data_IF_007029730345
#
_entry.id   IF_007029730345
#
_cell.length_a   1.000
_cell.length_b   1.000
_cell.length_c   1.000
_cell.angle_alpha   90.00
_cell.angle_beta   90.00
_cell.angle_gamma   90.00
#
_symmetry.space_group_name_H-M   'P 1'
#
loop_
_entity.id
_entity.type
_entity.pdbx_description
1 polymer ?
#
# COMPACT_ATOMS: atom_id res chain seq x y z
N UNK A 1 -17.37 14.38 1.89
CA UNK A 1 -17.36 12.85 2.44
C UNK A 1 -15.65 12.76 1.93
N UNK A 2 -14.99 12.28 2.84
CA UNK A 2 -13.54 11.80 2.77
C UNK A 2 -13.57 10.21 2.89
N UNK A 3 -12.65 9.43 1.89
CA UNK A 3 -12.65 7.81 1.18
C UNK A 3 -11.83 7.60 1.25
N UNK A 4 -11.61 6.30 1.26
CA UNK A 4 -9.90 5.58 0.83
C UNK A 4 -9.34 6.13 -0.54
N UNK A 5 -8.40 4.44 -1.05
CA UNK A 5 -8.08 4.75 -2.15
C UNK A 5 -8.47 4.80 -2.78
N UNK A 6 -10.10 3.96 -2.99
CA UNK A 6 -10.89 3.86 -4.02
C UNK A 6 -10.98 4.91 -5.17
N UNK A 7 -10.91 6.57 -3.98
CA UNK A 7 -11.36 7.69 -5.08
C UNK A 7 -10.34 7.77 -5.63
N UNK A 8 -9.12 7.11 -5.53
CA UNK A 8 -7.94 7.68 -6.56
C UNK A 8 -8.03 7.02 -7.63
N UNK A 9 -8.91 6.15 -7.85
CA UNK A 9 -9.39 4.80 -8.66
C UNK A 9 -10.42 5.74 -9.47
N UNK A 10 -11.26 6.24 -8.82
CA UNK A 10 -12.51 6.97 -9.22
C UNK A 10 -12.11 8.16 -10.09
N UNK A 11 -10.92 9.12 -9.19
CA UNK A 11 -10.07 10.01 -9.82
C UNK A 11 -9.52 10.00 -11.31
N UNK A 12 -8.69 8.89 -11.08
CA UNK A 12 -8.18 8.60 -12.50
C UNK A 12 -8.83 7.36 -13.79
N UNK A 13 -10.14 7.27 -13.20
CA UNK A 13 -11.32 6.43 -14.28
C UNK A 13 -10.93 6.18 -15.71
N UNK A 14 -10.94 7.97 -15.98
CA UNK A 14 -10.81 7.83 -17.62
C UNK A 14 -9.37 7.53 -18.07
N UNK A 15 -8.82 7.03 -17.58
CA UNK A 15 -7.11 6.35 -18.07
C UNK A 15 -6.71 5.38 -17.51
N UNK A 16 -7.27 4.52 -16.72
CA UNK A 16 -7.07 2.93 -15.94
C UNK A 16 -6.96 1.75 -17.04
N UNK A 17 -7.12 1.66 -18.00
CA UNK A 17 -7.45 1.34 -19.21
C UNK A 17 -5.69 0.43 -19.62
N UNK A 18 -5.87 -0.49 -19.39
CA UNK A 18 -3.94 -1.48 -19.65
C UNK A 18 -3.25 -0.64 -18.71
N UNK A 19 -3.47 -0.38 -17.58
CA UNK A 19 -2.47 -0.03 -16.70
C UNK A 19 -1.86 -0.74 -15.61
N UNK A 20 -0.41 -0.34 -14.97
CA UNK A 20 -0.09 -0.34 -13.56
C UNK A 20 -1.19 0.78 -12.35
N UNK A 21 -1.65 0.07 -11.59
CA UNK A 21 -1.88 0.54 -10.24
C UNK A 21 -0.94 0.16 -9.21
N UNK A 22 -0.29 1.29 -8.67
CA UNK A 22 1.17 0.89 -7.80
C UNK A 22 0.44 2.15 -6.64
N UNK A 23 0.85 1.76 -5.48
CA UNK A 23 1.25 2.12 -4.36
C UNK A 23 2.06 3.21 -4.57
N UNK A 24 2.51 4.31 -3.41
CA UNK A 24 3.54 5.49 -4.20
C UNK A 24 4.62 4.92 -2.49
N UNK A 25 4.15 3.98 -1.39
CA UNK A 25 4.68 3.85 -0.36
C UNK A 25 5.79 2.26 -1.07
N UNK A 26 5.94 2.15 -2.15
CA UNK A 26 6.14 0.68 -2.61
C UNK A 26 7.45 0.83 -3.21
N UNK A 27 8.84 0.45 -2.63
CA UNK A 27 10.03 0.49 -3.92
C UNK A 27 10.00 -1.12 -4.37
N UNK A 28 10.06 -0.91 -5.11
CA UNK A 28 11.12 -2.53 -5.97
C UNK A 28 12.50 -2.08 -6.30
N UNK A 29 13.10 -3.49 -5.98
CA UNK A 29 14.60 -3.52 -6.15
C UNK A 29 14.74 -3.75 -7.52
N UNK A 30 14.40 -4.40 -8.04
CA UNK A 30 14.23 -4.60 -9.87
C UNK A 30 13.22 -3.96 -10.44
N UNK A 31 13.22 -3.70 -11.70
CA UNK A 31 12.30 -3.35 -12.66
C UNK A 31 10.73 -4.10 -12.90
N UNK A 32 9.70 -4.24 -12.26
CA UNK A 32 8.64 -5.31 -12.25
C UNK A 32 7.73 -4.99 -13.78
N UNK A 33 8.07 -3.52 -14.10
CA UNK A 33 6.79 -3.02 -15.24
C UNK A 33 7.28 -3.82 -16.88
N UNK A 34 6.64 -3.95 -17.14
CA UNK A 34 6.57 -4.99 -18.32
C UNK A 34 6.16 -4.15 -19.84
N UNK A 35 6.41 -4.05 -21.20
CA UNK A 35 6.00 -3.29 -22.42
C UNK A 35 4.07 -4.52 -22.67
N UNK A 36 4.16 -5.39 -22.53
CA UNK A 36 2.95 -6.27 -22.86
C UNK A 36 2.91 -7.40 -21.73
N UNK A 37 1.67 -7.15 -21.30
CA UNK A 37 1.17 -8.24 -19.94
C UNK A 37 -0.32 -8.61 -20.57
N UNK A 38 -0.21 -9.97 -20.27
CA UNK A 38 -1.32 -10.74 -20.77
C UNK A 38 -2.79 -10.32 -20.74
N UNK A 39 -2.65 -10.67 -18.85
CA UNK A 39 -3.79 -11.04 -18.44
C UNK A 39 -3.56 -9.63 -16.96
N UNK A 40 -4.94 -9.20 -16.28
CA UNK A 40 -4.87 -8.99 -15.10
C UNK A 40 -3.81 -9.63 -13.94
N UNK A 41 -3.55 -8.90 -13.05
CA UNK A 41 -2.69 -9.72 -12.38
C UNK A 41 -2.53 -8.58 -10.79
N UNK A 42 -2.07 -9.48 -9.67
CA UNK A 42 -1.48 -8.93 -8.56
C UNK A 42 -0.05 -9.44 -8.21
N UNK A 43 0.34 -8.26 -7.99
CA UNK A 43 1.48 -8.71 -7.34
C UNK A 43 1.96 -9.30 -5.90
N UNK A 44 2.67 -10.71 -5.68
CA UNK A 44 2.70 -11.21 -4.29
C UNK A 44 3.95 -11.42 -3.55
N UNK A 45 3.96 -11.49 -2.74
CA UNK A 45 5.36 -11.76 -2.03
C UNK A 45 4.93 -13.11 -1.34
N UNK A 46 5.88 -13.72 -0.85
CA UNK A 46 5.53 -14.76 0.29
C UNK A 46 5.71 -14.56 1.77
N UNK A 47 4.90 -14.97 2.65
CA UNK A 47 4.75 -14.63 4.17
C UNK A 47 5.52 -16.13 4.47
N UNK A 48 6.65 -16.39 5.28
CA UNK A 48 7.30 -17.75 5.97
C UNK A 48 6.69 -17.40 7.23
N UNK A 49 5.15 -18.10 7.65
CA UNK A 49 5.09 -17.92 8.66
C UNK A 49 4.11 -16.96 9.02
N UNK A 50 3.25 -16.95 10.44
CA UNK A 50 2.15 -16.42 10.46
C UNK A 50 2.09 -14.86 9.91
N UNK A 51 1.34 -14.53 9.60
CA UNK A 51 0.93 -12.45 9.17
C UNK A 51 -0.32 -12.64 8.99
N UNK A 52 -0.61 -11.21 9.29
CA UNK A 52 -1.82 -10.26 9.60
C UNK A 52 -2.62 -10.04 7.70
N UNK A 53 -1.19 -9.83 6.98
CA UNK A 53 -1.61 -9.69 5.28
C UNK A 53 -2.99 -10.44 4.65
N UNK A 54 -3.16 -9.38 3.61
CA UNK A 54 -4.34 -9.81 2.60
C UNK A 54 -4.04 -11.27 1.87
N UNK A 55 -3.74 -12.29 2.33
CA UNK A 55 -3.49 -13.54 2.20
C UNK A 55 -4.09 -14.20 0.74
N UNK A 56 -3.82 -14.57 -0.67
CA UNK A 56 -4.43 -14.67 -1.83
C UNK A 56 -4.37 -16.57 -2.06
N UNK A 57 -5.43 -16.83 -2.29
CA UNK A 57 -5.65 -18.18 -2.47
C UNK A 57 -5.89 -18.60 -4.30
N UNK A 58 -5.27 -19.50 -4.94
CA UNK A 58 -5.66 -19.71 -5.94
C UNK A 58 -6.03 -20.54 -7.17
N UNK A 59 -6.88 -20.87 -7.49
CA UNK A 59 -7.55 -22.06 -8.78
C UNK A 59 -6.14 -22.69 -8.99
N UNK A 60 -6.23 -24.01 -9.84
CA UNK A 60 -5.20 -24.31 -10.73
C UNK A 60 -4.54 -23.94 -11.68
N UNK A 61 -5.51 -22.71 -12.52
CA UNK A 61 -4.59 -22.09 -13.52
C UNK A 61 -4.24 -20.47 -12.80
N UNK A 62 -3.79 -20.83 -11.44
CA UNK A 62 -3.37 -19.17 -10.89
C UNK A 62 -4.22 -18.12 -10.98
N UNK A 63 -5.45 -18.59 -11.09
CA UNK A 63 -6.65 -17.28 -10.43
C UNK A 63 -6.92 -16.77 -9.11
N UNK A 64 -6.66 -15.64 -8.80
CA UNK A 64 -6.88 -15.37 -6.99
C UNK A 64 -8.52 -15.76 -7.41
N UNK A 65 -9.11 -16.58 -6.25
CA UNK A 65 -10.14 -16.97 -6.26
C UNK A 65 -10.81 -16.51 -4.84
N UNK A 66 -9.87 -16.55 -3.97
CA UNK A 66 -10.44 -16.03 -2.53
C UNK A 66 -9.21 -15.31 -1.77
N UNK A 67 -9.27 -14.06 -0.71
CA UNK A 67 -8.88 -13.42 -0.26
C UNK A 67 -9.05 -13.71 1.19
N UNK A 68 -8.22 -13.81 2.22
CA UNK A 68 -8.22 -14.01 3.40
C UNK A 68 -7.11 -12.58 4.64
N UNK A 69 -7.75 -12.06 4.98
CA UNK A 69 -6.92 -10.96 5.93
C UNK A 69 -6.36 -12.13 7.20
N UNK A 70 -4.76 -11.89 7.10
CA UNK A 70 -4.34 -13.02 8.13
C UNK A 70 -4.12 -14.48 7.42
N UNK A 71 -3.33 -15.28 7.76
CA UNK A 71 -2.73 -16.55 7.32
C UNK A 71 -1.86 -16.93 7.96
N UNK A 72 -0.94 -17.83 7.57
CA UNK A 72 0.28 -18.79 7.01
C UNK A 72 0.70 -19.40 6.27
N UNK A 73 2.09 -19.23 5.69
CA UNK A 73 2.60 -19.07 4.76
C UNK A 73 2.22 -18.90 3.49
N UNK A 74 1.72 -17.99 3.54
CA UNK A 74 0.84 -17.60 2.04
C UNK A 74 1.50 -16.07 1.20
N UNK A 75 1.09 -16.19 0.15
CA UNK A 75 1.04 -15.31 -0.94
C UNK A 75 0.15 -14.13 -0.71
N UNK A 76 0.82 -12.85 -0.23
CA UNK A 76 -0.38 -11.98 0.17
C UNK A 76 0.15 -10.62 -0.65
N UNK A 77 -0.97 -9.93 -1.18
CA UNK A 77 -0.98 -8.74 -1.66
C UNK A 77 0.27 -8.09 -1.04
N UNK A 78 1.24 -7.53 -1.99
CA UNK A 78 2.14 -6.61 -1.87
C UNK A 78 2.64 -6.35 -3.06
N UNK A 79 2.88 -4.47 -3.43
CA UNK A 79 3.38 -4.31 -4.74
C UNK A 79 2.20 -3.74 -5.52
N UNK A 80 2.45 -3.98 -6.90
CA UNK A 80 1.85 -3.50 -7.86
C UNK A 80 0.51 -4.06 -8.56
N UNK A 81 -0.27 -3.98 -9.32
CA UNK A 81 -1.38 -4.75 -10.15
C UNK A 81 -1.39 -4.44 -11.45
N UNK A 82 -1.50 -5.32 -12.53
CA UNK A 82 -1.86 -4.80 -13.79
C UNK A 82 -3.27 -4.89 -14.09
N UNK A 83 -4.11 -3.71 -15.02
CA UNK A 83 -5.56 -4.08 -14.68
C UNK A 83 -5.72 -3.99 -16.57
N UNK A 84 -5.90 -5.11 -17.23
CA UNK A 84 -6.25 -4.88 -18.49
C UNK A 84 -7.63 -4.13 -19.01
N UNK A 85 -7.97 -4.53 -20.10
CA UNK A 85 -9.47 -3.28 -20.67
C UNK A 85 -10.79 -4.71 -19.47
N UNK A 86 -10.59 -5.73 -19.88
CA UNK A 86 -11.68 -5.83 -18.80
C UNK A 86 -12.27 -6.08 -17.78
N UNK A 87 -10.49 -6.34 -17.02
CA UNK A 87 -11.07 -6.03 -15.89
C UNK A 87 -10.93 -4.67 -15.09
N UNK A 88 -10.59 -3.27 -16.06
CA UNK A 88 -10.88 -2.09 -15.74
C UNK A 88 -12.33 -1.84 -15.76
N UNK A 89 -12.83 -2.02 -16.64
CA UNK A 89 -14.08 -2.20 -17.56
C UNK A 89 -15.17 -2.46 -16.24
N UNK A 90 -14.98 -3.74 -15.47
CA UNK A 90 -16.00 -4.35 -14.72
C UNK A 90 -15.61 -3.53 -13.34
N UNK A 91 -14.21 -3.51 -13.11
CA UNK A 91 -14.12 -2.62 -11.70
C UNK A 91 -14.92 -1.48 -11.34
N UNK A 92 -14.47 -0.33 -12.82
CA UNK A 92 -15.31 0.98 -12.77
C UNK A 92 -16.52 0.61 -12.56
N UNK A 93 -17.56 0.05 -13.40
CA UNK A 93 -18.86 -0.38 -13.54
C UNK A 93 -19.25 0.01 -12.01
N UNK A 94 -18.42 -1.56 -11.53
CA UNK A 94 -18.95 -1.79 -9.94
C UNK A 94 -19.11 -0.29 -9.17
N UNK A 95 -17.51 -0.23 -9.18
CA UNK A 95 -16.92 1.27 -8.55
C UNK A 95 -18.06 2.49 -8.54
N UNK A 96 -18.47 2.63 -9.61
CA UNK A 96 -19.37 3.85 -10.14
C UNK A 96 -20.75 3.11 -9.59
N UNK A 97 -21.18 2.07 -9.60
CA UNK A 97 -22.51 1.95 -9.04
C UNK A 97 -22.49 1.95 -7.53
N UNK A 98 -21.20 2.22 -6.55
CA UNK A 98 -21.24 1.92 -5.20
C UNK A 98 -20.81 3.19 -4.83
N UNK A 99 -20.18 4.14 -5.67
CA UNK A 99 -19.39 5.17 -5.08
C UNK A 99 -20.21 6.34 -3.96
N UNK A 100 -21.21 6.54 -4.31
CA UNK A 100 -22.14 6.94 -3.22
C UNK A 100 -22.77 6.72 -2.24
N UNK A 101 -22.51 5.29 -2.07
CA UNK A 101 -23.10 4.43 -0.94
C UNK A 101 -22.12 4.84 0.26
N UNK A 102 -22.47 4.79 1.48
CA UNK A 102 -21.74 5.46 2.69
C UNK A 102 -20.41 4.27 2.85
N UNK A 103 -21.17 2.99 2.73
CA UNK A 103 -20.54 1.58 3.24
C UNK A 103 -19.44 1.68 2.26
N UNK A 104 -19.36 2.61 1.20
CA UNK A 104 -18.21 2.21 -0.16
C UNK A 104 -17.26 3.09 0.28
N UNK A 105 -17.40 4.22 1.31
CA UNK A 105 -16.02 5.01 1.78
C UNK A 105 -15.09 4.93 2.60
N UNK A 106 -14.74 3.80 3.42
CA UNK A 106 -13.83 3.01 3.77
C UNK A 106 -13.17 2.02 3.26
N UNK A 107 -13.74 1.79 2.02
CA UNK A 107 -13.16 0.85 1.52
C UNK A 107 -11.65 1.17 0.68
N UNK A 108 -10.75 0.35 0.09
CA UNK A 108 -9.84 0.05 -0.34
C UNK A 108 -10.63 -0.55 -1.66
N UNK A 109 -9.56 0.13 -2.95
CA UNK A 109 -9.91 -0.65 -3.66
C UNK A 109 -9.93 -2.30 -3.84
N UNK A 110 -9.11 -2.48 -3.17
CA UNK A 110 -8.73 -4.04 -3.22
C UNK A 110 -10.22 -4.36 -2.52
N UNK A 111 -10.63 -4.00 -1.51
CA UNK A 111 -12.07 -4.33 -0.94
C UNK A 111 -12.76 -4.46 -2.09
N UNK A 112 -13.17 -3.55 -2.84
CA UNK A 112 -14.44 -4.05 -4.16
C UNK A 112 -14.13 -4.74 -4.68
N UNK A 113 -12.15 -4.96 -5.15
CA UNK A 113 -12.20 -6.39 -6.04
C UNK A 113 -12.73 -8.13 -5.19
N UNK A 114 -12.55 -7.84 -3.65
CA UNK A 114 -12.30 -9.07 -3.35
C UNK A 114 -13.57 -9.63 -2.78
N UNK A 115 -14.58 -8.24 -2.69
CA UNK A 115 -16.06 -8.33 -2.21
C UNK A 115 -16.95 -8.92 -3.76
N UNK A 116 -16.42 -8.83 -4.76
CA UNK A 116 -16.87 -9.18 -6.23
C UNK A 116 -15.95 -10.42 -6.45
N UNK A 117 -14.71 -11.08 -5.87
CA UNK A 117 -13.99 -11.82 -6.61
C UNK A 117 -14.12 -12.80 -7.95
N UNK A 118 -15.83 -13.33 -7.41
CA UNK A 118 -16.20 -14.30 -8.54
C UNK A 118 -16.69 -14.14 -9.95
N UNK A 119 -16.39 -12.77 -10.24
CA UNK A 119 -16.61 -11.50 -11.32
C UNK A 119 -15.65 -11.27 -12.48
N UNK A 120 -14.20 -11.43 -11.12
CA UNK A 120 -13.02 -11.52 -11.96
C UNK A 120 -12.00 -11.98 -12.41
N UNK A 121 -11.56 -12.43 -13.21
CA UNK A 121 -10.43 -13.13 -13.36
C UNK A 121 -9.27 -12.14 -13.30
N UNK A 122 -8.36 -12.35 -12.16
CA UNK A 122 -7.13 -11.92 -12.03
C UNK A 122 -5.85 -12.54 -11.29
N UNK A 123 -4.51 -12.99 -12.02
CA UNK A 123 -3.56 -14.09 -11.27
C UNK A 123 -2.72 -13.80 -10.11
N UNK A 124 -2.37 -14.20 -9.61
CA UNK A 124 -1.38 -13.93 -8.67
C UNK A 124 -0.19 -13.78 -9.74
N UNK A 125 0.86 -12.85 -8.78
CA UNK A 125 1.81 -12.80 -10.19
C UNK A 125 2.91 -12.74 -8.70
N UNK A 126 4.24 -14.04 -8.42
CA UNK A 126 4.88 -14.58 -7.56
C UNK A 126 5.74 -13.34 -8.05
N UNK A 127 6.71 -13.07 -6.92
CA UNK A 127 8.11 -12.35 -6.81
C UNK A 127 8.65 -12.89 -5.35
N UNK A 128 9.64 -12.43 -5.83
CA UNK A 128 10.87 -13.19 -4.76
C UNK A 128 11.07 -12.23 -3.44
N UNK A 129 10.99 -12.29 -2.59
CA UNK A 129 10.62 -11.78 -1.15
C UNK A 129 11.42 -10.32 -0.92
N UNK A 130 12.83 -10.20 -1.52
CA UNK A 130 13.45 -9.06 -1.62
C UNK A 130 13.46 -8.23 -3.24
N UNK A 131 12.03 -8.40 -3.87
CA UNK A 131 11.74 -7.68 -5.00
C UNK A 131 11.04 -6.70 -4.69
N UNK A 132 10.15 -6.29 -3.35
CA UNK A 132 9.31 -5.52 -3.53
C UNK A 132 9.01 -5.70 -1.71
N UNK A 133 9.12 -4.01 -1.94
CA UNK A 133 9.36 -3.78 -0.54
C UNK A 133 8.22 -2.22 -0.09
N UNK A 134 7.62 -2.58 1.11
CA UNK A 134 6.69 -1.07 1.37
C UNK A 134 7.31 -0.37 2.79
N UNK A 135 6.96 0.67 2.61
CA UNK A 135 7.58 1.45 3.99
C UNK A 135 6.36 2.39 4.78
N UNK A 136 5.84 1.84 5.49
CA UNK A 136 4.71 2.40 6.32
C UNK A 136 5.40 3.81 7.28
N UNK A 137 6.34 3.34 7.81
CA UNK A 137 6.92 4.38 8.65
C UNK A 137 8.38 4.80 7.86
N UNK A 138 9.08 5.92 8.79
CA UNK A 138 10.33 5.99 8.42
C UNK A 138 11.50 5.06 9.24
N UNK A 139 10.70 4.27 10.28
CA UNK A 139 11.87 3.52 10.60
C UNK A 139 11.98 2.32 10.20
N UNK A 140 11.14 1.55 9.28
CA UNK A 140 11.34 0.72 8.43
C UNK A 140 11.69 0.90 7.31
N UNK A 141 11.72 2.01 6.70
CA UNK A 141 12.76 2.80 5.75
C UNK A 141 14.05 3.07 6.52
N UNK A 142 14.23 2.95 7.49
CA UNK A 142 15.84 3.19 8.19
C UNK A 142 16.25 1.28 8.66
N UNK A 143 15.24 0.70 9.10
CA UNK A 143 15.60 -1.07 9.01
C UNK A 143 16.76 -1.25 7.74
N UNK A 144 15.69 -1.04 6.35
CA UNK A 144 16.23 -1.17 5.26
C UNK A 144 17.44 -0.53 4.78
N UNK A 145 17.63 1.06 4.82
CA UNK A 145 18.08 1.99 4.32
C UNK A 145 19.09 2.74 5.52
N UNK A 146 20.35 2.35 5.91
CA UNK A 146 20.86 3.09 7.06
C UNK A 146 21.21 4.19 6.70
N UNK A 147 21.47 5.00 5.85
CA UNK A 147 21.88 6.35 5.13
C UNK A 147 20.23 7.19 5.55
N UNK A 148 19.43 6.54 6.14
CA UNK A 148 18.59 7.47 6.43
C UNK A 148 18.26 7.49 8.40
N UNK A 149 19.16 7.13 8.27
CA UNK A 149 19.08 6.96 10.04
C UNK A 149 19.70 8.53 10.25
N UNK A 150 20.50 8.98 10.08
CA UNK A 150 21.21 10.56 10.72
C UNK A 150 21.12 11.58 9.71
N UNK A 151 20.49 11.10 8.48
CA UNK A 151 20.09 12.04 7.58
C UNK A 151 18.94 11.85 6.61
N UNK A 152 17.46 12.09 7.09
CA UNK A 152 16.59 11.55 6.20
C UNK A 152 16.29 12.38 5.08
N UNK A 153 17.13 13.23 4.87
CA UNK A 153 16.45 14.69 3.46
C UNK A 153 15.83 14.92 4.28
N UNK A 154 14.80 15.08 4.87
CA UNK A 154 13.88 15.81 5.50
C UNK A 154 14.03 17.08 6.51
N UNK A 155 13.68 18.45 5.82
CA UNK A 155 13.86 19.93 6.47
C UNK A 155 12.93 19.70 7.48
N UNK A 156 11.74 19.10 7.53
CA UNK A 156 11.13 18.65 9.33
C UNK A 156 12.09 18.11 10.29
N UNK A 157 12.47 16.72 9.90
CA UNK A 157 13.82 16.33 10.94
C UNK A 157 14.93 16.89 11.02
N UNK A 158 15.93 17.82 10.68
CA UNK A 158 16.37 18.41 10.40
C UNK A 158 16.69 19.48 11.61
N UNK A 159 15.35 20.33 11.32
CA UNK A 159 14.68 21.27 12.52
C UNK A 159 14.15 20.77 13.47
N UNK A 160 13.46 19.50 13.31
CA UNK A 160 13.80 18.92 14.68
C UNK A 160 14.76 18.51 15.37
N UNK A 161 15.61 18.19 15.16
CA UNK A 161 16.88 17.63 15.10
C UNK A 161 17.80 18.76 15.99
N UNK A 162 17.44 20.24 15.64
CA UNK A 162 18.05 21.28 15.48
C UNK A 162 17.22 21.87 17.22
N UNK A 163 15.96 21.80 16.93
CA UNK A 163 14.86 21.57 18.36
C UNK A 163 15.77 21.44 19.59
N UNK A 164 15.88 20.34 19.06
CA UNK A 164 15.71 19.09 20.60
C UNK A 164 17.52 18.99 20.59
N UNK A 165 18.57 19.56 19.92
CA UNK A 165 19.87 19.52 19.77
C UNK A 165 20.31 17.97 19.90
N UNK A 166 19.74 17.18 19.57
CA UNK A 166 20.06 16.01 18.72
C UNK A 166 19.93 15.71 17.51
N UNK A 167 20.76 14.29 17.41
CA UNK A 167 20.40 13.77 15.67
C UNK A 167 19.23 13.60 15.33
N UNK A 168 19.01 13.03 14.10
CA UNK A 168 18.06 12.83 12.94
C UNK A 168 17.52 11.23 13.30
N UNK A 169 18.67 10.53 13.92
CA UNK A 169 19.34 8.89 14.54
C UNK A 169 18.54 8.85 15.58
N UNK A 170 18.51 10.20 16.71
CA UNK A 170 17.69 9.95 17.64
C UNK A 170 16.02 10.28 17.93
N UNK A 171 15.25 10.38 16.66
CA UNK A 171 14.42 10.65 16.32
C UNK A 171 13.84 9.36 16.31
N UNK A 172 12.93 8.59 16.94
CA UNK A 172 12.34 7.58 16.94
C UNK A 172 11.04 6.83 17.03
N UNK A 173 10.00 6.12 16.54
CA UNK A 173 8.45 5.43 17.03
C UNK A 173 8.07 6.84 15.64
N UNK A 174 8.45 7.24 14.73
CA UNK A 174 7.58 7.93 13.98
C UNK A 174 6.40 7.38 13.70
N UNK A 175 5.22 8.02 14.29
CA UNK A 175 3.92 7.40 13.54
C UNK A 175 3.43 8.47 12.72
N UNK A 176 2.47 8.33 12.01
CA UNK A 176 1.57 9.60 11.40
C UNK A 176 0.17 10.23 12.57
N UNK A 177 -0.11 11.53 12.69
CA UNK A 177 -1.31 12.06 13.71
C UNK A 177 -2.34 11.68 12.48
N UNK A 178 -3.49 11.74 12.96
CA UNK A 178 -4.93 11.41 12.03
C UNK A 178 -5.47 12.41 12.68
N UNK A 179 -6.36 12.91 11.92
CA UNK A 179 -7.08 14.24 12.32
C UNK A 179 -8.47 13.21 12.73
N UNK A 180 -9.89 14.21 12.78
CA UNK A 180 -10.72 14.05 13.07
C UNK A 180 -11.81 13.15 11.59
N UNK A 181 -10.44 13.57 10.73
CA UNK A 181 -11.39 12.74 8.85
C UNK A 181 -10.28 12.22 8.84
N UNK A 182 -9.31 11.61 9.22
CA UNK A 182 -8.24 10.62 8.81
C UNK A 182 -7.20 11.45 8.19
N UNK A 183 -7.06 12.94 7.64
CA UNK A 183 -6.44 13.26 7.40
C UNK A 183 -4.73 13.39 8.34
N UNK A 184 -3.74 12.85 7.38
CA UNK A 184 -2.72 13.42 8.55
C UNK A 184 -2.11 14.91 8.67
N UNK A 185 -2.18 15.20 9.88
CA UNK A 185 -1.97 16.46 10.47
C UNK A 185 -0.96 16.83 11.46
N UNK A 186 -0.21 15.75 11.50
CA UNK A 186 1.27 15.69 12.15
C UNK A 186 1.88 14.40 12.06
N UNK A 187 2.71 14.22 13.03
CA UNK A 187 3.01 12.91 13.48
C UNK A 187 3.50 13.27 14.77
N UNK A 188 3.50 12.06 15.78
CA UNK A 188 4.30 12.06 16.94
C UNK A 188 5.83 10.99 17.16
N UNK A 189 6.68 11.43 17.90
CA UNK A 189 7.73 10.81 17.58
C UNK A 189 8.40 10.41 18.76
N UNK A 190 9.32 9.64 19.27
CA UNK A 190 9.83 9.79 20.55
C UNK A 190 11.69 10.12 20.46
N UNK A 191 12.17 10.78 21.43
CA UNK A 191 13.94 10.99 21.57
C UNK A 191 14.05 10.65 22.84
N UNK A 192 14.88 9.28 23.34
CA UNK A 192 15.17 8.78 24.59
C UNK A 192 13.49 8.18 25.29
N UNK A 193 13.48 8.84 26.12
CA UNK A 193 12.11 8.46 27.00
C UNK A 193 10.60 9.44 27.11
N UNK A 194 11.08 10.24 26.18
CA UNK A 194 10.02 11.72 25.75
C UNK A 194 9.38 11.32 24.85
N UNK A 195 7.73 11.45 24.92
CA UNK A 195 7.25 11.76 23.25
C UNK A 195 6.73 13.19 23.15
N UNK A 196 6.92 13.73 21.85
CA UNK A 196 6.57 14.81 21.39
C UNK A 196 5.47 14.34 19.71
N UNK A 197 5.06 15.57 20.13
CA UNK A 197 4.07 15.93 18.75
C UNK A 197 4.63 17.24 17.78
N UNK A 198 4.60 16.91 16.37
CA UNK A 198 4.70 17.92 15.21
C UNK A 198 3.48 18.17 14.36
N UNK A 199 3.16 19.17 14.26
CA UNK A 199 1.74 19.62 13.66
C UNK A 199 1.87 20.32 12.58
N UNK A 200 1.44 20.19 11.06
CA UNK A 200 1.96 20.82 10.16
C UNK A 200 1.33 22.24 9.74
#
# INVERSE_FOLDING_TARGET
MERNNNSSIYAAKDILNNSYICSSDNYFSVNPFELEVDESYYAAIYAEGKTEEWCMHTDKDGYITDVQVGGENAWYMLGHAFWDENFTKKILKILLKEYNLPETADLFWENIFVNNISEFKMKLRKYDSNAIYEFDTLDELRIFDKTYIENTRSKIMKCLAKKHNCSEGQIVNVAALKGSKNDAIGFEYQIGQEKYKYIY
#
